data_IF_311308803064
#
_entry.id   IF_311308803064
#
_cell.length_a   1.000
_cell.length_b   1.000
_cell.length_c   1.000
_cell.angle_alpha   90.00
_cell.angle_beta   90.00
_cell.angle_gamma   90.00
#
_symmetry.space_group_name_H-M   'P 1'
#
loop_
_entity.id
_entity.type
_entity.pdbx_description
1 polymer ?
#
# COMPACT_ATOMS: atom_id res chain seq x y z
N UNK A 1 0.66 -33.18 -6.00
CA UNK A 1 1.26 -33.06 -4.93
C UNK A 1 2.14 -31.76 -5.04
N UNK A 2 2.05 -30.93 -4.85
CA UNK A 2 2.85 -29.24 -5.25
C UNK A 2 1.27 -28.51 -4.23
N UNK A 3 2.62 -28.73 -2.79
CA UNK A 3 2.58 -27.55 -2.03
C UNK A 3 3.04 -25.81 -2.16
N UNK A 4 1.79 -25.36 -2.48
CA UNK A 4 1.90 -23.96 -2.68
C UNK A 4 1.90 -23.24 -1.16
N UNK A 5 2.99 -22.90 -0.86
CA UNK A 5 3.26 -22.12 0.59
C UNK A 5 3.17 -20.91 0.01
N UNK A 6 2.03 -20.24 0.38
CA UNK A 6 1.84 -19.13 0.24
C UNK A 6 2.22 -17.82 1.48
N UNK A 7 3.48 -18.05 1.26
CA UNK A 7 4.22 -17.11 2.01
C UNK A 7 3.92 -15.97 1.72
N UNK A 8 2.69 -14.89 1.99
CA UNK A 8 2.66 -13.64 2.48
C UNK A 8 3.68 -12.69 3.63
N UNK A 9 4.03 -12.18 3.37
CA UNK A 9 4.65 -11.21 4.21
C UNK A 9 4.47 -10.28 5.44
N UNK A 10 3.03 -10.45 5.96
CA UNK A 10 2.47 -9.71 6.89
C UNK A 10 1.94 -10.57 8.18
N UNK A 11 2.74 -11.57 8.40
CA UNK A 11 2.62 -12.08 9.53
C UNK A 11 3.57 -11.63 10.83
N UNK A 12 2.66 -10.34 10.95
CA UNK A 12 3.00 -9.47 12.02
C UNK A 12 2.20 -10.20 13.24
N UNK A 13 3.13 -10.28 14.32
CA UNK A 13 2.11 -10.86 15.69
C UNK A 13 1.43 -9.76 16.17
N UNK A 14 0.32 -10.02 15.97
CA UNK A 14 -0.68 -9.15 16.42
C UNK A 14 -0.78 -9.62 17.46
N UNK A 15 -1.45 -8.83 18.34
CA UNK A 15 -1.88 -9.24 19.93
C UNK A 15 -3.42 -9.73 19.36
N UNK A 16 -3.81 -11.08 20.12
CA UNK A 16 -4.92 -11.44 20.29
C UNK A 16 -6.06 -10.12 20.51
N UNK A 17 -7.16 -10.30 19.73
CA UNK A 17 -8.25 -9.74 19.51
C UNK A 17 -9.73 -10.09 19.01
N UNK A 18 -10.55 -9.84 19.88
CA UNK A 18 -11.79 -10.31 19.81
C UNK A 18 -12.31 -9.74 18.26
N UNK A 19 -11.99 -8.71 17.40
CA UNK A 19 -12.25 -8.39 16.53
C UNK A 19 -11.29 -9.05 15.43
N UNK A 20 -11.98 -9.43 14.11
CA UNK A 20 -11.35 -10.06 12.96
C UNK A 20 -10.87 -9.51 12.07
N UNK A 21 -10.11 -9.04 11.20
CA UNK A 21 -10.18 -8.23 10.16
C UNK A 21 -10.23 -9.45 9.09
N UNK A 22 -10.39 -9.12 7.97
CA UNK A 22 -10.77 -10.52 6.61
C UNK A 22 -10.52 -9.56 5.39
N UNK A 23 -9.53 -10.17 4.53
CA UNK A 23 -8.93 -9.20 3.69
C UNK A 23 -9.07 -10.67 2.42
N UNK A 24 -9.31 -10.14 1.03
CA UNK A 24 -9.38 -10.99 -0.11
C UNK A 24 -10.94 -11.76 -0.48
N UNK A 25 -11.50 -11.16 0.03
CA UNK A 25 -13.15 -10.74 -0.47
C UNK A 25 -13.48 -10.56 -1.60
N UNK A 26 -14.78 -11.21 -2.01
CA UNK A 26 -14.82 -11.17 -3.64
C UNK A 26 -15.54 -9.16 -3.04
N UNK A 27 -15.30 -8.43 -4.18
CA UNK A 27 -15.88 -6.89 -4.40
C UNK A 27 -17.28 -6.94 -5.26
N UNK A 28 -17.37 -8.27 -5.82
CA UNK A 28 -18.46 -7.90 -6.43
C UNK A 28 -20.10 -8.23 -6.11
N UNK A 29 -19.58 -8.96 -4.87
CA UNK A 29 -20.83 -9.52 -3.43
C UNK A 29 -22.05 -7.90 -3.43
N UNK A 30 -22.90 -8.58 -3.12
CA UNK A 30 -23.91 -6.84 -2.15
C UNK A 30 -23.09 -7.59 -0.89
N UNK A 31 -22.93 -6.17 -0.33
CA UNK A 31 -22.89 -6.13 1.72
C UNK A 31 -23.66 -6.51 2.45
N UNK A 32 -25.13 -6.80 1.79
CA UNK A 32 -25.58 -7.78 3.16
C UNK A 32 -25.79 -8.87 2.95
N UNK A 33 -25.23 -9.58 1.88
CA UNK A 33 -25.53 -10.90 1.45
C UNK A 33 -23.98 -11.72 1.64
N UNK A 34 -22.97 -10.32 1.91
CA UNK A 34 -22.19 -11.00 2.32
C UNK A 34 -21.69 -10.94 3.83
N UNK A 35 -22.44 -10.01 4.62
CA UNK A 35 -22.47 -10.09 6.04
C UNK A 35 -23.26 -11.49 6.19
N UNK A 36 -24.44 -11.64 5.94
CA UNK A 36 -25.01 -13.10 6.17
C UNK A 36 -24.20 -14.03 5.77
N UNK A 37 -23.41 -13.82 5.04
CA UNK A 37 -22.48 -15.30 4.73
C UNK A 37 -21.21 -15.43 5.64
N UNK A 38 -20.63 -14.19 6.07
CA UNK A 38 -19.42 -14.07 6.74
C UNK A 38 -20.54 -14.27 8.88
N UNK A 39 -21.37 -14.50 8.66
CA UNK A 39 -22.06 -14.56 10.15
C UNK A 39 -22.49 -15.77 10.19
N UNK A 40 -22.88 -16.48 9.10
CA UNK A 40 -23.14 -18.31 9.04
C UNK A 40 -21.65 -18.97 8.84
N UNK A 41 -20.81 -18.08 8.29
CA UNK A 41 -19.15 -19.10 8.93
C UNK A 41 -18.47 -19.09 9.88
N UNK A 42 -18.65 -17.91 10.68
CA UNK A 42 -17.93 -17.44 12.06
C UNK A 42 -18.98 -17.47 13.05
N UNK A 43 -20.25 -17.42 13.11
CA UNK A 43 -21.37 -18.13 14.37
C UNK A 43 -21.15 -19.47 15.05
N UNK A 44 -20.28 -20.51 14.22
CA UNK A 44 -20.24 -21.57 14.89
C UNK A 44 -18.70 -21.73 16.12
N UNK A 45 -18.28 -20.67 15.73
CA UNK A 45 -17.61 -20.81 16.82
C UNK A 45 -17.45 -19.76 18.16
N UNK A 46 -18.23 -19.06 18.21
CA UNK A 46 -18.91 -17.97 19.17
C UNK A 46 -20.06 -16.49 18.26
N UNK A 47 -20.10 -15.84 19.97
CA UNK A 47 -21.38 -15.14 19.51
C UNK A 47 -20.59 -14.01 19.04
N UNK A 48 -21.59 -13.11 17.59
CA UNK A 48 -20.95 -12.14 16.67
C UNK A 48 -21.65 -10.80 17.29
N UNK A 49 -21.09 -9.58 17.88
CA UNK A 49 -21.56 -8.74 18.32
C UNK A 49 -21.83 -7.71 16.88
N UNK A 50 -21.15 -7.65 16.06
CA UNK A 50 -21.11 -6.90 14.71
C UNK A 50 -20.01 -7.33 13.88
N UNK A 51 -20.89 -7.51 12.56
CA UNK A 51 -20.01 -7.38 11.25
C UNK A 51 -20.32 -6.25 10.48
N UNK A 52 -18.81 -5.31 10.10
CA UNK A 52 -18.84 -4.07 9.46
C UNK A 52 -17.87 -4.65 7.80
N UNK A 53 -18.62 -3.84 6.74
CA UNK A 53 -18.29 -4.45 5.87
C UNK A 53 -18.50 -3.18 4.87
N UNK A 54 -18.02 -2.65 3.81
CA UNK A 54 -18.49 -1.65 3.18
C UNK A 54 -17.86 -1.76 1.51
N UNK A 55 -19.04 -1.36 0.73
CA UNK A 55 -18.26 -1.30 -0.59
C UNK A 55 -17.63 -0.03 -1.22
N UNK A 56 -17.62 0.86 -0.10
CA UNK A 56 -16.37 1.86 -0.65
C UNK A 56 -14.99 1.10 -1.04
N UNK A 57 -14.06 1.92 -1.83
CA UNK A 57 -12.72 1.78 -2.94
C UNK A 57 -11.64 1.21 -1.60
N UNK A 58 -11.86 2.19 -0.36
CA UNK A 58 -10.94 1.80 0.58
C UNK A 58 -10.98 0.44 1.09
N UNK A 59 -12.74 0.13 1.55
CA UNK A 59 -12.90 -1.02 1.91
C UNK A 59 -13.62 -1.95 1.67
N UNK A 60 -13.69 -2.05 0.22
CA UNK A 60 -14.11 -2.86 -0.52
C UNK A 60 -13.15 -4.03 -0.57
N UNK A 61 -13.69 -5.47 -0.55
CA UNK A 61 -12.93 -6.64 -0.09
C UNK A 61 -12.50 -6.97 0.91
N UNK A 62 -13.12 -6.16 1.52
CA UNK A 62 -12.19 -6.26 3.32
C UNK A 62 -13.61 -6.11 4.44
N UNK A 63 -13.79 -7.18 5.45
CA UNK A 63 -14.57 -6.79 6.61
C UNK A 63 -13.86 -7.12 7.97
N UNK A 64 -14.66 -6.52 9.08
CA UNK A 64 -14.49 -7.01 10.41
C UNK A 64 -15.48 -7.99 10.71
N UNK A 65 -14.90 -8.41 11.74
CA UNK A 65 -16.26 -9.78 12.45
C UNK A 65 -15.87 -9.42 13.85
N UNK A 66 -16.60 -9.25 14.53
CA UNK A 66 -16.40 -8.65 15.96
C UNK A 66 -16.87 -10.04 16.93
N UNK A 67 -16.22 -10.82 17.64
CA UNK A 67 -16.83 -11.84 18.15
C UNK A 67 -17.11 -11.30 19.90
N UNK A 68 -17.99 -11.56 20.60
CA UNK A 68 -17.94 -11.26 22.11
C UNK A 68 -16.72 -11.84 23.08
N UNK A 69 -15.73 -12.83 22.86
CA UNK A 69 -14.68 -13.20 23.14
C UNK A 69 -13.58 -13.23 22.44
N UNK A 70 -12.60 -13.46 22.80
CA UNK A 70 -10.93 -13.36 22.56
C UNK A 70 -10.69 -14.39 22.22
N UNK A 71 -11.17 -15.44 22.87
CA UNK A 71 -10.74 -17.45 22.62
C UNK A 71 -11.39 -17.43 21.51
N UNK A 72 -12.78 -17.05 21.30
CA UNK A 72 -13.78 -17.30 20.14
C UNK A 72 -13.01 -16.96 18.90
N UNK A 73 -12.50 -15.74 18.46
CA UNK A 73 -12.04 -14.69 17.55
C UNK A 73 -10.68 -15.61 17.22
N UNK A 74 -9.45 -16.40 18.26
CA UNK A 74 -8.44 -16.66 17.89
C UNK A 74 -8.69 -18.77 17.02
N UNK A 75 -9.97 -19.35 18.05
CA UNK A 75 -9.94 -20.08 17.56
C UNK A 75 -10.45 -20.18 15.48
N UNK A 76 -11.38 -19.01 15.26
CA UNK A 76 -12.07 -18.85 14.18
C UNK A 76 -10.82 -18.23 13.02
N UNK A 77 -9.93 -17.85 13.57
CA UNK A 77 -9.03 -17.38 13.21
C UNK A 77 -7.83 -18.66 12.52
N UNK A 78 -7.89 -19.76 13.32
CA UNK A 78 -7.17 -20.86 12.92
C UNK A 78 -7.87 -21.99 12.06
N UNK A 79 -9.01 -21.83 11.96
CA UNK A 79 -9.69 -22.64 11.69
C UNK A 79 -10.58 -22.11 10.44
N UNK A 80 -10.72 -21.25 10.29
CA UNK A 80 -11.41 -20.60 8.69
C UNK A 80 -10.31 -19.79 7.81
N UNK A 81 -9.22 -19.80 8.38
CA UNK A 81 -7.87 -19.42 7.60
C UNK A 81 -8.07 -20.20 6.23
N UNK A 82 -7.85 -18.73 4.85
CA UNK A 82 -8.00 -19.63 3.96
C UNK A 82 -9.35 -20.19 3.12
N UNK A 83 -10.26 -20.21 3.93
CA UNK A 83 -11.96 -20.60 3.72
C UNK A 83 -12.18 -20.02 2.75
N UNK A 84 -12.71 -20.98 1.42
CA UNK A 84 -13.40 -20.15 0.11
C UNK A 84 -14.51 -19.82 0.38
N UNK A 85 -14.67 -18.69 0.05
CA UNK A 85 -15.53 -17.56 0.75
C UNK A 85 -16.34 -16.85 -1.14
N UNK A 86 -16.87 -17.47 -1.55
CA UNK A 86 -17.28 -16.91 -3.18
C UNK A 86 -16.10 -17.43 -3.91
N UNK A 87 -15.73 -18.85 -3.59
CA UNK A 87 -14.37 -19.28 -5.01
C UNK A 87 -12.79 -18.00 -4.93
N UNK A 88 -13.18 -17.46 -3.58
CA UNK A 88 -12.15 -16.66 -3.28
C UNK A 88 -11.51 -17.24 -1.54
N UNK A 89 -10.08 -17.84 -1.43
CA UNK A 89 -9.69 -17.62 -0.04
C UNK A 89 -10.01 -16.78 0.63
N UNK A 90 -10.35 -16.27 1.85
CA UNK A 90 -10.35 -15.59 2.66
C UNK A 90 -9.03 -15.14 3.59
N UNK A 91 -8.61 -14.10 3.91
CA UNK A 91 -7.16 -14.19 4.82
C UNK A 91 -7.78 -13.41 5.87
N UNK A 92 -7.36 -13.89 7.38
CA UNK A 92 -7.76 -13.64 8.32
C UNK A 92 -6.67 -13.05 9.35
N UNK A 93 -6.79 -12.07 10.04
CA UNK A 93 -5.66 -11.54 10.93
C UNK A 93 -6.59 -11.01 12.00
N UNK A 94 -6.26 -10.70 13.18
CA UNK A 94 -6.38 -10.04 14.24
C UNK A 94 -5.80 -8.46 13.97
N UNK A 95 -7.65 -7.54 14.60
CA UNK A 95 -7.59 -5.93 14.13
C UNK A 95 -6.90 -5.47 14.93
N UNK A 96 -5.94 -4.36 14.59
CA UNK A 96 -4.87 -2.97 15.30
C UNK A 96 -5.84 -2.67 16.14
N UNK A 97 -7.19 -2.38 16.10
CA UNK A 97 -7.63 -1.48 16.85
C UNK A 97 -9.28 -2.11 17.70
N UNK A 98 -9.26 -2.20 18.70
CA UNK A 98 -10.47 -2.59 19.26
C UNK A 98 -12.04 -1.99 18.44
N UNK A 99 -12.91 -2.78 18.31
CA UNK A 99 -14.05 -2.26 17.88
C UNK A 99 -14.85 -1.46 18.71
N UNK A 100 -15.68 -0.44 17.53
CA UNK A 100 -16.52 -0.30 18.59
C UNK A 100 -17.74 -0.32 19.50
N UNK A 101 -18.36 -2.20 18.95
CA UNK A 101 -18.72 -2.50 19.74
C UNK A 101 -18.31 -2.96 21.00
N UNK A 102 -17.05 -3.96 21.12
CA UNK A 102 -16.70 -4.22 22.33
C UNK A 102 -16.25 -3.36 22.98
N UNK A 103 -15.88 -2.01 22.91
CA UNK A 103 -15.79 -0.94 23.57
C UNK A 103 -16.88 -0.14 24.22
N UNK A 104 -17.57 -0.56 23.45
CA UNK A 104 -19.99 0.03 23.92
C UNK A 104 -20.15 -0.90 25.04
N UNK A 105 -19.16 -2.30 25.17
CA UNK A 105 -19.12 -3.03 26.30
C UNK A 105 -18.74 -2.55 27.79
N UNK A 106 -17.47 -2.36 27.44
CA UNK A 106 -16.38 -1.98 28.49
C UNK A 106 -17.37 -0.68 29.57
N UNK A 107 -18.00 0.14 28.12
CA UNK A 107 -19.05 1.15 29.34
C UNK A 107 -19.40 1.96 28.56
N UNK A 108 -20.78 2.95 28.37
CA UNK A 108 -20.59 4.17 27.74
C UNK A 108 -19.89 5.19 28.24
N UNK A 109 -19.14 5.75 28.89
CA UNK A 109 -17.81 6.70 29.02
C UNK A 109 -17.21 5.98 28.48
N UNK A 110 -16.53 5.21 28.56
CA UNK A 110 -14.93 4.82 27.28
C UNK A 110 -15.50 4.69 25.87
N UNK A 111 -17.07 4.39 25.74
CA UNK A 111 -17.30 4.34 24.44
C UNK A 111 -17.32 6.35 23.86
N UNK A 112 -17.51 6.73 24.71
CA UNK A 112 -17.98 8.40 24.37
C UNK A 112 -16.53 8.95 24.00
N UNK A 113 -16.08 8.53 25.04
CA UNK A 113 -14.16 8.80 25.00
C UNK A 113 -13.29 8.50 23.61
N UNK A 114 -13.43 7.06 22.99
CA UNK A 114 -13.11 6.38 22.05
C UNK A 114 -13.94 6.94 20.71
N UNK A 115 -14.81 7.66 20.87
CA UNK A 115 -15.90 8.05 19.67
C UNK A 115 -15.13 9.35 19.39
N UNK A 116 -15.11 9.96 20.29
CA UNK A 116 -14.75 11.91 20.20
C UNK A 116 -13.17 11.60 19.99
N UNK A 117 -12.36 10.72 20.64
CA UNK A 117 -10.73 10.38 19.71
C UNK A 117 -11.21 9.97 18.56
N UNK A 118 -11.25 9.21 17.99
CA UNK A 118 -11.88 8.87 16.38
C UNK A 118 -12.08 9.63 15.52
N UNK A 119 -13.04 10.94 16.15
CA UNK A 119 -13.85 11.91 15.74
C UNK A 119 -12.61 12.62 15.79
N UNK A 120 -12.04 13.07 15.98
CA UNK A 120 -10.76 14.34 16.70
C UNK A 120 -9.83 13.88 15.22
N UNK A 121 -9.46 12.80 15.56
CA UNK A 121 -8.46 12.10 14.47
C UNK A 121 -8.84 12.29 13.18
N UNK A 122 -10.33 12.10 12.93
CA UNK A 122 -10.53 12.15 11.03
C UNK A 122 -10.91 13.54 10.83
N UNK A 123 -11.12 14.10 11.77
CA UNK A 123 -10.93 15.81 11.75
C UNK A 123 -9.90 16.48 11.32
N UNK A 124 -9.24 16.10 12.14
CA UNK A 124 -7.31 16.25 12.05
C UNK A 124 -6.84 15.89 10.70
N UNK A 125 -7.31 14.79 10.52
CA UNK A 125 -7.06 14.53 9.08
C UNK A 125 -7.97 14.78 7.68
N UNK A 126 -8.60 15.58 8.12
CA UNK A 126 -9.61 15.87 7.15
C UNK A 126 -9.13 17.40 6.92
N UNK A 127 -9.34 17.56 8.13
CA UNK A 127 -8.10 19.14 7.97
C UNK A 127 -7.09 19.15 7.28
N UNK A 128 -6.19 18.35 7.60
CA UNK A 128 -4.62 18.30 7.13
C UNK A 128 -4.87 18.14 5.65
N UNK A 129 -5.69 17.22 5.15
CA UNK A 129 -5.98 16.87 3.18
C UNK A 129 -6.43 17.58 3.24
N UNK A 130 -7.42 18.76 3.66
CA UNK A 130 -8.06 19.91 3.43
C UNK A 130 -7.33 21.26 3.02
N UNK A 131 -6.31 21.36 4.30
CA UNK A 131 -4.91 22.55 3.96
C UNK A 131 -4.30 22.37 2.77
N UNK A 132 -3.97 21.37 3.06
CA UNK A 132 -2.83 20.34 1.84
C UNK A 132 -3.50 20.47 0.32
N UNK A 133 -4.77 20.35 0.25
CA UNK A 133 -5.66 20.64 -1.07
C UNK A 133 -5.65 22.22 -1.14
N UNK A 134 -5.85 22.90 0.20
CA UNK A 134 -5.81 24.54 -0.08
C UNK A 134 -4.89 24.81 -1.12
N UNK A 135 -3.30 24.28 -0.17
CA UNK A 135 -1.77 24.85 -0.72
C UNK A 135 -1.93 24.36 -2.08
N UNK A 136 -2.77 23.23 -2.39
CA UNK A 136 -2.27 22.63 -3.57
C UNK A 136 -2.93 24.07 -4.53
N UNK A 137 -4.24 24.15 -4.30
CA UNK A 137 -5.15 25.12 -4.90
C UNK A 137 -4.57 26.72 -5.22
N UNK A 138 -3.86 27.39 -4.15
CA UNK A 138 -2.78 28.41 -3.92
C UNK A 138 -1.95 28.27 -4.89
N UNK A 139 -1.39 27.19 -4.81
CA UNK A 139 0.39 26.92 -5.46
C UNK A 139 -0.09 26.99 -7.08
N UNK A 140 -1.57 27.03 -8.09
CA UNK A 140 -2.11 26.69 -9.45
C UNK A 140 -2.46 27.54 -9.47
N UNK A 141 -1.87 28.90 -10.14
CA UNK A 141 -2.40 30.03 -10.80
C UNK A 141 -1.53 29.93 -12.11
N UNK A 142 -2.54 29.57 -13.28
CA UNK A 142 -1.73 29.88 -14.83
C UNK A 142 -1.68 28.36 -15.06
N UNK A 143 -2.45 27.36 -15.54
CA UNK A 143 -2.24 26.93 -16.85
C UNK A 143 -3.36 25.74 -17.34
N UNK A 144 -4.10 26.06 -18.42
CA UNK A 144 -5.67 24.75 -18.65
C UNK A 144 -4.68 23.77 -19.49
N UNK A 145 -4.67 22.58 -19.67
CA UNK A 145 -4.92 21.81 -20.35
C UNK A 145 -4.03 20.26 -19.43
N UNK A 146 -4.88 18.66 -18.80
CA UNK A 146 -4.48 17.46 -19.08
C UNK A 146 -3.18 17.58 -18.72
N UNK A 147 -3.52 16.01 -17.85
CA UNK A 147 -3.49 15.61 -16.49
C UNK A 147 -2.35 14.39 -15.47
N UNK A 148 -2.61 14.40 -14.46
CA UNK A 148 -1.60 13.31 -14.23
C UNK A 148 -0.54 13.35 -12.91
N UNK A 149 -1.55 13.81 -11.50
CA UNK A 149 -0.61 13.24 -10.54
C UNK A 149 0.70 13.35 -10.20
N UNK A 150 1.63 14.19 -9.58
CA UNK A 150 2.55 13.20 -8.60
C UNK A 150 2.04 13.42 -7.38
N UNK A 151 1.98 12.38 -6.14
CA UNK A 151 1.92 12.68 -5.15
C UNK A 151 3.68 12.20 -4.57
N UNK A 152 4.01 13.53 -4.17
CA UNK A 152 5.34 13.55 -3.46
C UNK A 152 5.76 12.46 -2.46
N UNK A 153 6.41 11.25 -2.87
CA UNK A 153 6.81 10.44 -1.91
C UNK A 153 8.10 10.83 -1.19
N UNK A 154 8.86 10.31 -0.44
CA UNK A 154 9.79 10.49 0.29
C UNK A 154 10.57 11.17 -0.50
N UNK A 155 11.54 12.42 -0.22
CA UNK A 155 12.43 12.79 -1.53
C UNK A 155 13.18 11.58 -2.01
N UNK A 156 13.54 11.62 -3.45
CA UNK A 156 13.70 10.80 -3.99
C UNK A 156 15.53 10.49 -3.66
N UNK A 157 16.03 11.58 -2.72
CA UNK A 157 17.43 11.20 -2.07
C UNK A 157 17.38 10.08 -1.21
N UNK A 158 16.23 9.47 -0.78
CA UNK A 158 15.76 8.83 0.41
C UNK A 158 15.51 7.41 0.16
N UNK A 159 15.81 7.05 -1.16
CA UNK A 159 15.25 5.81 -1.75
C UNK A 159 16.07 4.71 -1.32
N UNK A 160 15.61 3.55 -0.29
CA UNK A 160 16.35 2.70 -0.40
C UNK A 160 17.59 2.41 -1.73
N UNK A 161 18.73 1.49 -1.42
CA UNK A 161 19.08 1.04 -2.47
C UNK A 161 18.81 0.19 -3.26
N UNK A 162 18.66 0.16 -4.03
CA UNK A 162 18.27 -0.82 -5.51
C UNK A 162 19.47 -1.05 -6.29
N UNK A 163 19.36 -2.21 -7.05
CA UNK A 163 19.85 -2.62 -8.20
C UNK A 163 19.88 -1.67 -9.45
N UNK A 164 18.36 -1.29 -9.63
CA UNK A 164 17.62 -0.82 -10.28
C UNK A 164 18.39 0.74 -10.41
N UNK A 165 18.43 1.88 -10.66
CA UNK A 165 18.65 3.53 -11.48
C UNK A 165 16.97 3.77 -12.37
N UNK A 166 16.47 4.91 -11.64
CA UNK A 166 15.79 5.23 -12.30
C UNK A 166 16.04 6.64 -12.77
N UNK A 167 16.06 7.11 -14.27
CA UNK A 167 16.55 8.33 -14.89
C UNK A 167 15.46 8.95 -15.13
N UNK A 168 15.30 10.49 -15.16
CA UNK A 168 14.80 11.38 -15.47
C UNK A 168 14.94 12.32 -15.95
N UNK A 169 14.13 13.38 -16.82
CA UNK A 169 14.72 14.24 -17.36
C UNK A 169 15.86 14.11 -18.76
N UNK A 170 15.57 12.95 -19.60
CA UNK A 170 16.17 12.63 -20.48
C UNK A 170 15.82 13.19 -22.01
N UNK A 171 16.88 14.24 -22.47
CA UNK A 171 16.30 14.50 -23.82
C UNK A 171 15.91 13.62 -24.72
N UNK A 172 15.13 13.87 -25.72
CA UNK A 172 13.89 13.25 -26.26
C UNK A 172 14.86 12.35 -27.66
N UNK A 173 15.46 12.35 -27.91
CA UNK A 173 16.81 12.12 -28.82
C UNK A 173 18.19 11.61 -28.52
N UNK A 174 17.89 10.85 -26.84
CA UNK A 174 18.74 10.37 -26.08
C UNK A 174 18.44 8.61 -26.61
N UNK A 175 19.81 7.93 -27.50
CA UNK A 175 19.78 6.54 -27.57
C UNK A 175 19.99 5.81 -26.51
N UNK A 176 19.82 4.45 -26.53
CA UNK A 176 20.39 3.53 -25.27
C UNK A 176 21.78 3.20 -25.23
N UNK A 177 22.52 3.32 -26.55
CA UNK A 177 23.88 3.47 -26.83
C UNK A 177 24.66 5.08 -25.67
N UNK A 178 24.23 5.44 -25.74
CA UNK A 178 24.60 6.74 -25.00
C UNK A 178 24.31 6.78 -23.73
N UNK A 179 23.35 6.44 -23.35
CA UNK A 179 23.30 5.45 -21.87
C UNK A 179 24.06 4.16 -21.24
N UNK A 180 24.01 3.57 -22.17
CA UNK A 180 25.30 2.60 -22.11
C UNK A 180 26.85 3.20 -21.73
N UNK A 181 27.28 3.82 -22.51
CA UNK A 181 28.81 4.34 -22.70
C UNK A 181 29.01 5.28 -21.47
N UNK A 182 28.06 5.96 -20.60
CA UNK A 182 28.35 6.45 -19.49
C UNK A 182 27.77 5.41 -18.33
N UNK A 183 26.84 5.09 -18.43
CA UNK A 183 26.77 3.47 -17.19
C UNK A 183 27.64 2.64 -16.80
N UNK A 184 28.06 2.00 -18.25
CA UNK A 184 29.30 0.82 -17.86
C UNK A 184 30.31 1.35 -17.76
N UNK A 185 30.64 2.39 -17.56
CA UNK A 185 31.70 3.32 -16.21
C UNK A 185 32.10 2.67 -15.48
N UNK A 186 31.01 2.19 -14.85
CA UNK A 186 30.55 1.71 -13.42
C UNK A 186 31.12 0.18 -13.19
N UNK A 187 31.35 -0.29 -11.58
CA UNK A 187 31.46 -1.79 -12.13
C UNK A 187 30.20 -2.72 -11.88
N UNK A 188 29.90 -3.77 -12.54
CA UNK A 188 28.62 -4.27 -12.59
C UNK A 188 27.65 -3.78 -13.00
N UNK A 189 27.68 -3.17 -14.45
CA UNK A 189 26.68 -2.47 -15.42
C UNK A 189 26.21 -4.19 -15.90
N UNK A 190 24.84 -4.22 -15.72
CA UNK A 190 23.71 -4.80 -16.75
C UNK A 190 22.97 -4.78 -17.81
N UNK A 191 22.17 -4.12 -17.98
CA UNK A 191 20.87 -3.23 -18.89
C UNK A 191 21.22 -2.13 -18.76
N UNK A 192 20.63 -1.51 -20.08
CA UNK A 192 19.87 -0.16 -20.07
C UNK A 192 18.29 -0.05 -20.42
N UNK A 193 17.17 -0.12 -20.22
CA UNK A 193 15.94 0.01 -20.57
C UNK A 193 15.35 1.51 -21.17
N UNK A 194 14.97 1.88 -21.85
CA UNK A 194 14.16 3.27 -22.12
C UNK A 194 12.95 2.56 -22.55
N UNK A 195 11.75 3.65 -21.87
CA UNK A 195 10.56 3.31 -22.08
C UNK A 195 9.76 3.61 -23.00
N UNK A 196 9.31 2.63 -23.45
CA UNK A 196 8.37 2.89 -25.12
C UNK A 196 7.10 3.72 -24.63
N UNK A 197 7.18 5.01 -25.77
CA UNK A 197 5.82 5.71 -25.20
C UNK A 197 5.70 6.55 -24.27
N UNK A 198 6.88 6.85 -23.64
CA UNK A 198 7.59 7.76 -22.79
C UNK A 198 8.65 8.16 -22.43
N UNK A 199 8.88 9.87 -23.46
CA UNK A 199 10.27 10.44 -23.79
C UNK A 199 10.41 10.89 -22.61
N UNK A 200 11.87 10.56 -22.32
CA UNK A 200 12.25 11.61 -20.85
C UNK A 200 12.81 10.47 -19.86
N UNK A 201 12.35 9.44 -19.80
CA UNK A 201 12.70 8.46 -18.68
C UNK A 201 13.28 7.39 -18.97
N UNK A 202 14.11 6.52 -18.53
CA UNK A 202 15.16 5.40 -18.79
C UNK A 202 15.12 4.21 -17.28
N UNK A 203 15.72 3.42 -17.64
CA UNK A 203 16.29 2.90 -16.14
C UNK A 203 18.07 1.84 -16.42
N UNK A 204 18.49 1.91 -15.76
CA UNK A 204 19.39 1.12 -16.26
C UNK A 204 19.54 0.41 -14.64
N UNK A 205 19.90 -1.27 -14.68
CA UNK A 205 20.29 -2.37 -14.00
C UNK A 205 22.13 -2.51 -13.75
N UNK A 206 21.59 -2.75 -12.63
CA UNK A 206 23.33 -3.46 -12.00
C UNK A 206 23.17 -4.57 -11.54
N UNK A 207 24.45 -5.56 -11.45
CA UNK A 207 23.73 -6.78 -10.96
C UNK A 207 24.16 -6.87 -9.50
N UNK A 208 24.66 -5.76 -8.69
CA UNK A 208 24.12 -5.81 -7.45
C UNK A 208 23.67 -4.20 -7.34
N UNK A 209 23.39 -4.27 -5.64
CA UNK A 209 22.49 -2.43 -4.98
C UNK A 209 24.20 -1.89 -4.87
N UNK A 210 25.11 -2.64 -4.08
CA UNK A 210 26.09 -1.44 -4.27
C UNK A 210 26.52 -0.59 -5.34
N UNK A 211 26.75 -1.48 -6.59
CA UNK A 211 27.01 -1.40 -7.63
C UNK A 211 26.46 0.28 -8.04
N UNK A 212 24.81 0.01 -8.04
CA UNK A 212 24.23 1.21 -8.76
C UNK A 212 23.92 2.24 -7.07
N UNK A 213 24.72 2.01 -6.43
CA UNK A 213 25.19 3.53 -5.33
C UNK A 213 25.87 4.09 -5.79
N UNK A 214 27.43 3.28 -6.28
CA UNK A 214 28.79 3.97 -6.76
C UNK A 214 27.87 4.67 -8.16
N UNK A 215 27.47 4.13 -9.01
CA UNK A 215 26.97 4.59 -10.30
C UNK A 215 25.94 5.35 -10.00
N UNK A 216 25.20 5.82 -9.46
CA UNK A 216 24.22 7.16 -8.62
C UNK A 216 25.27 7.92 -8.59
N UNK A 217 25.80 7.74 -7.49
CA UNK A 217 26.90 8.82 -6.92
C UNK A 217 27.87 9.52 -7.66
N UNK A 218 28.20 8.97 -8.88
CA UNK A 218 29.24 9.21 -9.91
C UNK A 218 28.20 9.88 -10.99
N UNK A 219 27.22 9.69 -11.12
CA UNK A 219 26.06 10.02 -12.09
C UNK A 219 25.40 10.98 -11.57
N UNK A 220 25.15 11.71 -10.21
CA UNK A 220 24.59 12.87 -10.13
C UNK A 220 24.80 14.10 -10.40
N UNK A 221 23.66 14.34 -10.98
CA UNK A 221 23.76 16.08 -11.93
C UNK A 221 24.14 15.78 -13.32
N UNK A 222 24.45 14.67 -14.06
CA UNK A 222 24.74 14.39 -15.25
C UNK A 222 23.93 15.19 -16.38
N UNK A 223 24.36 15.76 -16.93
CA UNK A 223 23.87 16.40 -18.20
C UNK A 223 23.73 15.67 -19.79
N UNK A 224 22.80 15.30 -20.25
CA UNK A 224 23.13 14.48 -21.84
C UNK A 224 21.82 15.80 -22.14
N UNK A 225 23.32 16.03 -23.28
CA UNK A 225 22.66 16.72 -24.50
C UNK A 225 22.69 18.74 -23.74
N UNK A 226 21.81 18.98 -23.55
CA UNK A 226 21.23 20.37 -22.84
C UNK A 226 20.40 20.67 -21.71
N UNK A 227 20.08 18.62 -21.46
CA UNK A 227 19.40 18.79 -20.04
C UNK A 227 19.83 18.00 -18.75
N UNK A 228 19.86 18.50 -17.79
CA UNK A 228 20.49 17.88 -16.53
C UNK A 228 19.35 17.15 -16.43
N UNK A 229 19.68 15.54 -16.30
CA UNK A 229 19.03 14.15 -15.76
C UNK A 229 19.54 13.89 -14.19
N UNK A 230 18.33 13.39 -13.78
CA UNK A 230 17.91 13.48 -12.86
C UNK A 230 18.08 11.88 -12.25
N UNK A 231 18.82 11.44 -11.82
CA UNK A 231 19.12 10.01 -11.38
C UNK A 231 18.84 9.66 -10.16
N UNK A 232 18.14 8.98 -9.43
CA UNK A 232 17.32 7.80 -8.11
C UNK A 232 17.06 6.51 -8.68
N UNK A 233 17.37 5.82 -6.93
CA UNK A 233 17.03 4.59 -7.02
C UNK A 233 15.19 4.29 -7.59
N UNK A 234 15.55 3.06 -8.49
CA UNK A 234 13.96 2.77 -9.07
C UNK A 234 13.16 2.90 -7.81
N UNK A 235 12.06 2.52 -7.66
CA UNK A 235 11.19 2.28 -6.40
C UNK A 235 10.73 0.65 -6.59
N UNK A 236 10.84 -0.17 -5.52
CA UNK A 236 10.75 -1.30 -5.08
C UNK A 236 8.93 -1.53 -5.51
#
# INVERSE_FOLDING_TARGET
MTDLEHNTPDSEDRKPSETLYIRNLDESIKIPLLKESLDAVFSPYGDILDIVAHGNIRMRGQAFVVFDDTEAAATALEEVQGFELFDKPMVIQFAKSKSDAIVKKEGEEVFQEHKKFRLEAKERRKAEEEAAAKKRKRAGGAIAGRPAKRVAGPPDELLPPNKILFLQNLPDDITADSLTETFEKFPGFFEVRLVPGRKGIGFVEYEADENAVVAKEGTVGITFGDKKSKITFARK
#
